data_IF_182475659353
#
_entry.id   IF_182475659353
#
_cell.length_a   1.000
_cell.length_b   1.000
_cell.length_c   1.000
_cell.angle_alpha   90.00
_cell.angle_beta   90.00
_cell.angle_gamma   90.00
#
_symmetry.space_group_name_H-M   'P 1'
#
loop_
_entity.id
_entity.type
_entity.pdbx_description
1 polymer ?
#
# COMPACT_ATOMS: atom_id res chain seq x y z
N UNK A 1 0.57 29.16 -0.71
CA UNK A 1 0.80 28.58 -1.42
C UNK A 1 0.70 26.94 -1.87
N UNK A 2 -0.53 26.41 -2.20
CA UNK A 2 -0.36 24.99 -2.34
C UNK A 2 -0.38 24.01 -3.70
N UNK A 3 0.89 23.53 -3.07
CA UNK A 3 1.13 22.77 -4.44
C UNK A 3 0.37 21.78 -5.30
N UNK A 4 -0.46 21.38 -4.99
CA UNK A 4 -1.77 20.50 -5.23
C UNK A 4 -3.41 21.03 -4.91
N UNK A 5 -3.76 20.78 -6.15
CA UNK A 5 -5.01 21.24 -6.33
C UNK A 5 -5.86 20.44 -6.54
N UNK A 6 -5.68 18.95 -6.38
CA UNK A 6 -6.60 18.01 -6.79
C UNK A 6 -7.41 17.24 -5.81
N UNK A 7 -8.32 16.87 -5.48
CA UNK A 7 -9.22 15.99 -4.54
C UNK A 7 -8.32 15.02 -4.14
N UNK A 8 -7.49 14.98 -3.54
CA UNK A 8 -6.96 13.99 -2.79
C UNK A 8 -7.68 13.37 -1.06
N UNK A 9 -7.68 12.23 -1.26
CA UNK A 9 -8.34 11.62 -0.18
C UNK A 9 -8.09 12.44 1.12
N UNK A 10 -9.20 12.30 2.42
CA UNK A 10 -9.35 13.57 3.54
C UNK A 10 -8.04 12.66 4.18
N UNK A 11 -6.82 13.59 4.90
CA UNK A 11 -6.11 12.61 6.03
C UNK A 11 -6.86 11.67 6.83
N UNK A 12 -6.71 10.25 7.10
CA UNK A 12 -7.80 9.13 7.85
C UNK A 12 -6.64 8.67 8.86
N UNK A 13 -6.50 9.37 10.18
CA UNK A 13 -5.82 9.16 11.40
C UNK A 13 -5.52 7.62 11.19
N UNK A 14 -4.96 6.86 11.85
CA UNK A 14 -4.74 5.66 12.65
C UNK A 14 -5.11 5.87 13.56
N UNK A 15 -6.36 5.51 14.16
CA UNK A 15 -6.94 5.61 15.89
C UNK A 15 -6.84 4.25 16.37
N UNK A 16 -6.13 2.97 16.14
CA UNK A 16 -6.71 1.72 16.44
C UNK A 16 -7.73 1.73 16.62
N UNK A 17 -8.69 1.94 16.40
CA UNK A 17 -10.72 1.45 16.49
C UNK A 17 -11.33 1.43 15.48
N UNK A 18 -11.39 2.82 14.64
CA UNK A 18 -12.15 2.21 13.18
C UNK A 18 -10.89 2.34 12.03
N UNK A 19 -9.74 2.71 12.25
CA UNK A 19 -8.52 2.54 11.10
C UNK A 19 -7.24 2.01 11.71
N UNK A 20 -7.07 0.68 11.47
CA UNK A 20 -6.27 -0.17 12.05
C UNK A 20 -5.07 -0.46 11.10
N UNK A 21 -3.51 -0.21 11.54
CA UNK A 21 -2.65 -1.28 10.40
C UNK A 21 -2.54 -2.33 11.04
N UNK A 22 -2.78 -3.47 10.23
CA UNK A 22 -2.60 -4.98 10.30
C UNK A 22 -1.36 -5.37 9.94
N UNK A 23 -0.20 -5.68 10.80
CA UNK A 23 0.68 -6.98 10.28
C UNK A 23 0.77 -8.09 10.74
N UNK A 24 0.40 -8.89 9.24
CA UNK A 24 0.24 -10.31 9.37
C UNK A 24 0.69 -11.41 10.12
N UNK A 25 0.43 -12.01 10.68
CA UNK A 25 1.35 -13.30 11.53
C UNK A 25 2.44 -12.93 11.72
N UNK A 26 3.33 -12.19 11.85
CA UNK A 26 4.67 -11.40 12.17
C UNK A 26 5.50 -11.56 11.09
N UNK A 27 5.08 -11.37 9.89
CA UNK A 27 6.17 -11.55 8.76
C UNK A 27 6.80 -10.16 8.63
N UNK A 28 6.39 -9.12 8.82
CA UNK A 28 7.35 -8.04 9.00
C UNK A 28 7.14 -6.90 10.26
N UNK A 29 8.37 -6.06 10.47
CA UNK A 29 8.12 -4.59 11.08
C UNK A 29 7.68 -3.65 10.61
N UNK A 30 7.23 -2.60 10.79
CA UNK A 30 7.15 -1.34 9.90
C UNK A 30 7.81 -0.71 11.09
N UNK A 31 8.93 0.67 10.73
CA UNK A 31 9.57 1.33 11.17
C UNK A 31 9.73 2.59 10.42
N UNK A 32 9.99 3.59 10.97
CA UNK A 32 10.29 4.97 10.21
C UNK A 32 11.69 5.02 9.60
N UNK A 33 11.45 6.13 8.95
CA UNK A 33 12.77 6.00 7.75
C UNK A 33 12.74 7.64 7.47
N UNK A 34 14.00 8.32 7.70
CA UNK A 34 14.03 9.37 7.45
C UNK A 34 14.11 9.87 5.69
N UNK A 35 15.00 8.78 4.84
CA UNK A 35 14.72 8.42 3.69
C UNK A 35 13.00 8.27 2.81
N UNK A 36 12.64 9.31 2.12
CA UNK A 36 11.44 9.71 2.03
C UNK A 36 11.60 10.50 0.53
N UNK A 37 10.17 10.42 -0.33
CA UNK A 37 9.91 11.23 -1.30
C UNK A 37 9.36 12.66 -1.12
N UNK A 38 8.35 12.80 0.05
CA UNK A 38 8.05 13.86 0.52
C UNK A 38 8.12 13.77 2.60
N UNK A 39 7.00 14.88 2.76
CA UNK A 39 6.85 14.67 3.71
C UNK A 39 8.03 14.94 4.93
N UNK A 40 8.17 14.25 6.03
CA UNK A 40 9.04 14.07 7.15
C UNK A 40 9.46 12.47 7.37
N UNK A 41 8.83 12.02 6.85
CA UNK A 41 9.06 10.69 7.38
C UNK A 41 8.65 9.49 6.24
N UNK A 42 8.91 8.48 5.94
CA UNK A 42 8.35 7.65 5.35
C UNK A 42 7.89 5.77 6.21
N UNK A 43 7.74 5.11 5.29
CA UNK A 43 7.54 3.63 6.93
C UNK A 43 8.55 2.48 5.64
N UNK A 44 9.03 1.93 6.90
CA UNK A 44 10.11 1.30 6.50
C UNK A 44 9.79 -0.34 6.38
N UNK A 45 9.34 -1.21 5.17
CA UNK A 45 9.18 -2.76 5.71
C UNK A 45 10.31 -3.45 5.88
N UNK A 46 10.17 -3.98 6.91
CA UNK A 46 11.27 -5.03 7.13
C UNK A 46 11.15 -5.82 7.70
N UNK A 47 11.87 -7.30 6.45
CA UNK A 47 11.26 -8.44 6.31
C UNK A 47 11.22 -9.17 7.46
N UNK A 48 10.72 -10.50 8.08
CA UNK A 48 11.08 -11.17 9.27
C UNK A 48 11.99 -12.26 8.51
N UNK A 49 11.78 -13.27 7.40
CA UNK A 49 12.93 -14.18 7.15
C UNK A 49 11.70 -14.88 6.81
N UNK A 50 10.47 -14.57 6.41
CA UNK A 50 9.52 -15.89 6.02
C UNK A 50 9.03 -16.17 5.05
N UNK A 51 8.24 -17.43 4.83
CA UNK A 51 8.01 -17.53 3.14
C UNK A 51 7.17 -16.69 2.29
N UNK A 52 6.42 -15.35 3.41
CA UNK A 52 5.47 -14.43 2.62
C UNK A 52 5.61 -13.34 3.58
N UNK A 53 5.04 -12.27 3.23
CA UNK A 53 4.66 -11.18 4.30
C UNK A 53 3.66 -10.15 3.90
N UNK A 54 3.03 -9.94 4.55
CA UNK A 54 1.90 -8.82 4.30
C UNK A 54 1.69 -8.30 5.46
N UNK A 55 1.14 -6.72 5.34
CA UNK A 55 0.40 -5.58 6.16
C UNK A 55 -0.76 -5.07 5.32
N UNK A 56 -1.66 -4.48 6.28
CA UNK A 56 -2.82 -3.77 5.69
C UNK A 56 -3.60 -2.38 6.60
N UNK A 57 -4.07 -1.58 5.61
CA UNK A 57 -4.65 -0.49 6.51
C UNK A 57 -6.16 -1.24 6.28
N UNK A 58 -7.05 -1.66 7.81
CA UNK A 58 -8.23 -1.66 7.84
C UNK A 58 -8.77 -1.19 8.42
N UNK A 59 -10.68 -0.56 7.75
CA UNK A 59 -11.77 0.01 7.80
C UNK A 59 -12.34 -1.07 9.05
N UNK A 60 -12.69 -0.14 10.19
CA UNK A 60 -14.12 -1.09 10.84
C UNK A 60 -15.26 0.51 11.50
N UNK A 61 -16.20 0.74 10.86
CA UNK A 61 -17.05 -0.13 9.45
C UNK A 61 -16.22 -0.05 8.03
N UNK A 62 -16.71 -0.64 6.94
CA UNK A 62 -16.23 -0.60 5.68
C UNK A 62 -16.93 0.77 5.33
N UNK A 63 -15.89 1.38 4.40
CA UNK A 63 -16.28 2.57 3.57
C UNK A 63 -16.46 2.41 2.13
N UNK A 64 -17.54 3.73 1.54
CA UNK A 64 -17.23 3.23 0.06
C UNK A 64 -16.13 4.51 -0.60
N UNK A 65 -15.55 3.54 -1.12
CA UNK A 65 -14.76 4.32 -2.87
C UNK A 65 -15.16 4.43 -4.04
N UNK A 66 -16.12 4.13 -4.45
CA UNK A 66 -17.32 5.07 -5.52
C UNK A 66 -16.54 6.33 -6.17
N UNK A 67 -16.21 7.45 -5.25
CA UNK A 67 -15.88 8.50 -5.43
C UNK A 67 -14.53 8.81 -5.96
N UNK A 68 -13.58 7.90 -6.02
CA UNK A 68 -12.62 7.71 -6.14
C UNK A 68 -11.72 6.92 -7.68
N UNK A 69 -11.00 7.49 -8.00
CA UNK A 69 -10.54 6.84 -9.44
C UNK A 69 -9.21 6.13 -9.42
N UNK A 70 -8.12 6.90 -8.40
CA UNK A 70 -6.62 5.90 -8.62
C UNK A 70 -6.26 5.83 -7.13
N UNK A 71 -5.77 4.95 -7.19
CA UNK A 71 -5.04 4.70 -5.48
C UNK A 71 -3.25 4.58 -6.54
N UNK A 72 -2.57 5.89 -5.38
CA UNK A 72 -1.33 6.06 -5.64
C UNK A 72 -0.76 5.67 -4.33
N UNK A 73 0.49 4.37 -4.03
CA UNK A 73 1.80 4.23 -3.74
C UNK A 73 3.15 4.58 -4.00
N UNK A 74 4.12 4.92 -3.52
CA UNK A 74 5.64 5.14 -3.94
C UNK A 74 6.36 3.75 -3.14
N UNK A 75 7.05 3.55 -4.02
CA UNK A 75 7.75 2.26 -3.68
C UNK A 75 9.45 2.43 -4.01
N UNK A 76 10.43 2.18 -2.99
CA UNK A 76 11.80 1.80 -3.27
C UNK A 76 12.43 0.39 -2.18
N UNK A 77 13.05 -0.75 -2.89
CA UNK A 77 13.62 -1.50 -2.52
C UNK A 77 14.88 -1.56 -3.89
N UNK A 78 15.80 -2.30 -3.25
CA UNK A 78 16.47 -3.35 -3.95
C UNK A 78 16.93 -4.73 -3.55
N UNK A 79 16.39 -5.25 -2.50
CA UNK A 79 16.52 -6.12 -2.05
C UNK A 79 15.34 -7.36 -2.25
N UNK A 80 16.22 -8.69 -2.21
CA UNK A 80 15.54 -9.51 -3.54
C UNK A 80 14.23 -9.93 -2.47
N UNK A 81 13.91 -9.96 -1.61
CA UNK A 81 12.46 -10.20 -1.10
C UNK A 81 11.05 -9.46 -1.19
N UNK A 82 12.05 -8.23 -2.33
CA UNK A 82 11.15 -7.11 -2.37
C UNK A 82 10.97 -7.50 -3.85
N UNK A 83 11.56 -8.44 -4.55
CA UNK A 83 11.73 -8.55 -6.25
C UNK A 83 9.94 -8.45 -6.83
N UNK A 84 9.52 -9.13 -6.22
CA UNK A 84 7.80 -9.31 -6.46
C UNK A 84 7.04 -8.65 -5.07
N UNK A 85 6.11 -7.60 -5.44
CA UNK A 85 5.45 -6.92 -4.64
C UNK A 85 3.98 -7.03 -5.17
N UNK A 86 2.64 -7.55 -4.67
CA UNK A 86 1.39 -6.95 -4.98
C UNK A 86 0.83 -5.65 -4.22
N UNK A 87 0.01 -5.17 -4.59
CA UNK A 87 -1.01 -3.80 -3.63
C UNK A 87 -2.15 -4.67 -4.08
N UNK A 88 -2.87 -4.65 -3.08
CA UNK A 88 -4.09 -5.45 -2.66
C UNK A 88 -5.24 -4.39 -2.24
N UNK A 89 -6.23 -4.76 -2.55
CA UNK A 89 -7.43 -4.13 -1.73
C UNK A 89 -8.58 -5.15 -1.30
N UNK A 90 -9.13 -5.12 -0.02
CA UNK A 90 -10.73 -6.22 0.20
C UNK A 90 -11.95 -5.09 0.75
N UNK A 91 -12.89 -6.10 -0.15
CA UNK A 91 -13.84 -5.29 0.39
C UNK A 91 -14.54 -7.29 1.04
N UNK A 92 -15.77 -7.69 0.66
CA UNK A 92 -15.85 -9.21 1.02
C UNK A 92 -14.86 -10.47 0.01
N UNK A 93 -14.12 -9.92 -0.74
CA UNK A 93 -13.00 -10.19 -1.64
C UNK A 93 -11.58 -9.68 -1.26
N UNK A 94 -10.79 -10.74 -1.60
CA UNK A 94 -9.51 -9.72 -1.74
C UNK A 94 -8.88 -10.07 -3.01
N UNK A 95 -8.56 -8.98 -3.65
CA UNK A 95 -8.29 -8.64 -4.76
C UNK A 95 -6.77 -7.64 -5.06
N UNK A 96 -6.14 -8.76 -5.31
CA UNK A 96 -4.55 -8.41 -5.32
C UNK A 96 -3.90 -7.90 -7.12
N UNK A 97 -3.09 -6.87 -7.50
CA UNK A 97 -2.43 -6.35 -8.16
C UNK A 97 -0.92 -6.08 -8.53
N UNK A 98 -0.32 -7.16 -9.64
CA UNK A 98 0.96 -6.99 -8.88
C UNK A 98 1.60 -5.72 -9.50
N UNK A 99 2.38 -5.33 -8.45
CA UNK A 99 2.71 -3.87 -8.53
C UNK A 99 3.84 -3.32 -9.98
N UNK A 100 4.83 -4.36 -10.83
CA UNK A 100 5.47 -4.66 -12.03
C UNK A 100 4.37 -3.91 -12.99
N UNK A 101 3.08 -4.00 -12.77
CA UNK A 101 1.88 -3.70 -13.92
C UNK A 101 2.20 -2.66 -13.94
N UNK A 102 2.41 -1.49 -12.68
CA UNK A 102 2.26 0.18 -12.59
C UNK A 102 3.51 0.24 -12.84
N UNK A 103 4.62 0.12 -12.81
CA UNK A 103 6.17 0.79 -12.94
C UNK A 103 7.24 0.36 -11.86
N UNK A 104 6.48 -0.59 -10.86
CA UNK A 104 7.56 -0.93 -10.10
C UNK A 104 8.55 -1.65 -10.82
N UNK A 105 9.89 -1.54 -10.28
CA UNK A 105 11.23 -2.37 -10.30
C UNK A 105 12.31 -2.25 -8.89
N UNK A 106 12.66 -3.47 -8.83
CA UNK A 106 13.47 -3.50 -7.84
C UNK A 106 15.41 -3.26 -7.51
N UNK A 107 15.16 -2.03 -7.82
CA UNK A 107 16.43 -1.49 -8.62
C UNK A 107 16.97 0.01 -7.71
N UNK A 108 16.44 -0.13 -6.84
CA UNK A 108 16.94 0.77 -5.43
C UNK A 108 16.16 2.69 -5.56
N UNK A 109 15.66 2.65 -6.50
CA UNK A 109 15.06 3.73 -7.19
C UNK A 109 13.71 4.17 -6.60
N UNK A 110 12.85 5.00 -6.27
CA UNK A 110 11.62 5.64 -6.08
C UNK A 110 10.90 5.60 -7.43
N UNK A 111 9.67 4.18 -7.30
CA UNK A 111 8.93 4.39 -8.24
C UNK A 111 7.19 4.69 -7.54
N UNK A 112 6.73 5.56 -8.45
CA UNK A 112 5.26 6.00 -8.12
C UNK A 112 4.44 5.01 -8.86
N UNK A 113 3.19 4.60 -8.01
CA UNK A 113 2.09 3.88 -8.68
C UNK A 113 1.26 4.56 -8.80
N UNK A 114 0.69 4.56 -9.83
CA UNK A 114 -0.57 4.97 -10.09
C UNK A 114 -1.73 4.22 -10.43
N UNK A 115 -2.35 3.39 -9.49
CA UNK A 115 -3.39 2.45 -9.69
C UNK A 115 -4.38 2.35 -10.42
N UNK A 116 -5.44 2.19 -11.34
CA UNK A 116 -6.70 2.25 -11.60
C UNK A 116 -7.30 1.45 -10.48
N UNK A 117 -8.67 1.82 -10.11
CA UNK A 117 -9.39 1.07 -8.71
C UNK A 117 -10.59 0.51 -10.18
N UNK A 118 -10.62 0.88 -11.24
CA UNK A 118 -10.92 -0.27 -12.41
C UNK A 118 -10.52 -1.46 -12.40
N UNK A 119 -8.83 -1.25 -11.83
CA UNK A 119 -8.45 -2.81 -12.07
C UNK A 119 -9.05 -3.87 -11.39
N UNK A 120 -9.45 -3.29 -9.75
CA UNK A 120 -9.75 -3.91 -8.46
C UNK A 120 -10.97 -4.65 -9.10
N UNK A 121 -11.65 -3.57 -9.48
CA UNK A 121 -12.95 -3.81 -9.61
C UNK A 121 -13.62 -4.63 -10.53
N UNK A 122 -12.29 -4.97 -11.77
CA UNK A 122 -12.00 -5.74 -12.59
C UNK A 122 -11.39 -7.35 -12.40
N UNK A 123 -11.17 -7.22 -11.14
CA UNK A 123 -10.72 -8.40 -10.15
C UNK A 123 -11.68 -8.99 -9.06
N UNK A 124 -13.06 -7.96 -9.24
CA UNK A 124 -14.40 -8.75 -8.60
C UNK A 124 -14.40 -7.38 -7.40
N UNK A 125 -13.85 -6.57 -7.13
CA UNK A 125 -14.11 -5.89 -5.76
C UNK A 125 -15.32 -4.98 -5.77
N UNK A 126 -16.03 -4.89 -4.79
CA UNK A 126 -17.10 -3.89 -4.91
C UNK A 126 -16.68 -2.58 -4.42
N UNK A 127 -16.44 -1.11 -4.94
CA UNK A 127 -16.03 -0.22 -3.87
C UNK A 127 -17.08 0.41 -3.27
N UNK A 128 -18.26 0.03 -2.96
CA UNK A 128 -19.45 0.89 -1.83
C UNK A 128 -19.00 0.12 -0.84
N UNK A 129 -18.05 -0.96 -0.24
CA UNK A 129 -18.28 -1.87 0.93
C UNK A 129 -16.97 -1.93 1.48
N UNK A 130 -15.79 -1.30 0.92
CA UNK A 130 -14.32 -1.47 1.28
C UNK A 130 -13.57 -1.74 2.70
N UNK A 131 -13.30 -2.53 2.94
CA UNK A 131 -12.94 -3.52 4.31
C UNK A 131 -11.18 -3.05 4.93
N UNK A 132 -10.25 -2.85 3.94
CA UNK A 132 -8.91 -3.10 3.47
C UNK A 132 -8.65 -2.04 2.21
N UNK A 133 -8.98 -0.91 2.28
CA UNK A 133 -8.60 -0.29 1.46
C UNK A 133 -6.72 -0.46 0.50
N UNK A 134 -6.21 -0.61 1.59
CA UNK A 134 -4.26 -1.05 0.85
C UNK A 134 -4.11 -2.06 1.64
N UNK A 135 -3.48 -3.38 0.93
CA UNK A 135 -3.08 -4.30 1.63
C UNK A 135 -1.29 -4.68 0.60
N UNK A 136 -0.43 -5.04 1.62
CA UNK A 136 0.65 -4.72 0.70
C UNK A 136 1.48 -5.96 1.15
N UNK A 137 1.62 -6.99 0.06
CA UNK A 137 2.53 -8.40 0.04
C UNK A 137 3.17 -8.66 -0.37
N UNK A 138 4.29 -8.99 -0.23
CA UNK A 138 5.59 -9.96 -0.77
C UNK A 138 5.74 -11.50 -0.80
N UNK A 139 6.63 -12.03 -1.28
CA UNK A 139 6.82 -13.51 -1.10
C UNK A 139 7.91 -13.48 -0.21
N UNK A 140 8.84 -14.64 -0.47
CA UNK A 140 9.63 -14.94 0.65
C UNK A 140 11.11 -14.06 0.47
N UNK A 141 11.69 -13.63 0.92
CA UNK A 141 12.74 -13.18 1.50
C UNK A 141 13.70 -13.59 2.79
N UNK A 142 14.84 -13.02 2.47
CA UNK A 142 15.63 -12.55 4.08
C UNK A 142 15.32 -12.33 5.12
N UNK A 143 15.75 -11.90 6.27
CA UNK A 143 15.51 -11.45 7.62
C UNK A 143 16.60 -9.99 6.82
N UNK A 144 15.82 -8.91 7.51
CA UNK A 144 16.40 -7.62 7.48
C UNK A 144 16.05 -7.23 5.81
N UNK A 145 15.59 -8.10 4.56
CA UNK A 145 15.56 -7.22 3.51
C UNK A 145 14.35 -6.01 3.82
N UNK A 146 14.24 -5.10 2.82
CA UNK A 146 13.97 -3.80 3.32
C UNK A 146 13.08 -3.11 2.31
N UNK A 147 12.12 -2.79 2.27
CA UNK A 147 11.29 -1.91 1.53
C UNK A 147 10.80 -0.43 2.16
N UNK A 148 11.60 0.94 1.50
CA UNK A 148 10.70 1.97 1.65
C UNK A 148 8.82 2.04 1.07
N UNK A 149 8.19 2.63 1.84
CA UNK A 149 7.06 3.06 1.24
C UNK A 149 6.62 4.12 2.11
N UNK A 150 6.38 5.06 0.55
CA UNK A 150 5.08 6.47 1.11
C UNK A 150 4.41 6.75 0.17
N UNK A 151 3.51 7.73 0.47
CA UNK A 151 2.79 8.39 -0.43
C UNK A 151 1.19 7.40 -0.94
N UNK A 152 0.41 6.54 -0.05
CA UNK A 152 -0.67 5.87 0.02
C UNK A 152 -1.90 6.73 0.11
N UNK A 153 -2.59 7.09 -0.98
CA UNK A 153 -3.58 7.84 -0.93
C UNK A 153 -4.37 7.98 -2.07
N UNK A 154 -5.87 8.46 -2.01
CA UNK A 154 -6.45 8.51 -3.40
C UNK A 154 -6.79 9.32 -4.01
N UNK A 155 -7.34 9.45 -5.13
CA UNK A 155 -7.47 10.83 -6.01
C UNK A 155 -8.89 10.71 -7.02
N UNK A 156 -9.72 11.52 -7.69
CA UNK A 156 -10.82 11.36 -7.94
C UNK A 156 -11.01 11.77 -9.62
N UNK A 157 -9.56 12.02 -9.91
CA UNK A 157 -9.24 12.87 -11.67
C UNK A 157 -9.34 12.28 -12.33
#
# INVERSE_FOLDING_TARGET
>A
MGFYEGGRSQDIPVDNTTVHIHLYEGTLSLEPSTTRIEGRQSDLVVHAGKTWLGFGVHWSPPRNLDGWTTLHVSLNSADPGFANVSIGMNDDQSVQLPASRYGYTNDGQWHHLAIPLADFVAGGLQLNAVQAPFVFIAGAGPAADTLLLDNVYFTAD
#
